data_IF_345679585120
#
_entry.id   IF_345679585120
#
_cell.length_a   1.000
_cell.length_b   1.000
_cell.length_c   1.000
_cell.angle_alpha   90.00
_cell.angle_beta   90.00
_cell.angle_gamma   90.00
#
_symmetry.space_group_name_H-M   'P 1'
#
loop_
_entity.id
_entity.type
_entity.pdbx_description
1 polymer ?
#
# COMPACT_ATOMS: atom_id res chain seq x y z
N UNK A 1 -16.92 14.90 -6.46
CA UNK A 1 -16.27 14.33 -6.25
C UNK A 1 -15.65 14.38 -5.12
N UNK A 2 -15.43 13.27 -4.09
CA UNK A 2 -14.95 13.79 -2.47
C UNK A 2 -13.64 13.85 -2.81
N UNK A 3 -12.68 14.39 -2.36
CA UNK A 3 -11.00 14.96 -2.15
C UNK A 3 -10.19 14.04 -1.27
N UNK A 4 -11.09 13.27 -0.07
CA UNK A 4 -10.64 11.96 0.74
C UNK A 4 -10.73 10.84 -0.14
N UNK A 5 -11.34 10.81 -0.81
CA UNK A 5 -11.63 9.20 -1.67
C UNK A 5 -10.23 9.37 -2.67
N UNK A 6 -10.03 10.43 -3.50
CA UNK A 6 -9.48 10.87 -4.20
C UNK A 6 -7.67 10.58 -3.86
N UNK A 7 -7.49 11.10 -2.32
CA UNK A 7 -6.56 11.14 -1.87
C UNK A 7 -6.10 9.97 -1.41
N UNK A 8 -7.17 9.17 -1.03
CA UNK A 8 -7.19 7.64 -0.29
C UNK A 8 -6.49 6.38 -1.49
N UNK A 9 -7.25 6.86 -2.86
CA UNK A 9 -6.90 6.11 -3.95
C UNK A 9 -5.56 6.22 -4.45
N UNK A 10 -4.74 7.34 -4.36
CA UNK A 10 -3.57 7.75 -4.90
C UNK A 10 -2.57 7.44 -3.61
N UNK A 11 -2.79 7.24 -2.20
CA UNK A 11 -2.26 7.12 -2.01
C UNK A 11 -2.21 5.08 -1.73
N UNK A 12 -2.84 4.70 -2.18
CA UNK A 12 -2.79 2.98 -2.35
C UNK A 12 -2.17 2.45 -3.37
N UNK A 13 -2.56 3.47 -4.71
CA UNK A 13 -1.50 3.36 -5.30
C UNK A 13 -0.02 3.32 -5.45
N UNK A 14 0.46 4.52 -4.89
CA UNK A 14 1.50 4.94 -4.82
C UNK A 14 2.40 3.63 -3.78
N UNK A 15 1.64 3.21 -2.85
CA UNK A 15 1.94 2.10 -1.98
C UNK A 15 2.01 0.57 -2.70
N UNK A 16 1.18 0.33 -3.51
CA UNK A 16 1.22 -0.84 -4.51
C UNK A 16 2.82 -0.19 -5.48
N UNK A 17 2.91 0.91 -5.94
CA UNK A 17 4.14 0.66 -6.68
C UNK A 17 5.31 0.70 -5.46
N UNK A 18 5.42 1.06 -4.68
CA UNK A 18 6.50 1.08 -3.46
C UNK A 18 6.56 -0.64 -3.22
N UNK A 19 5.97 -1.42 -3.15
CA UNK A 19 5.57 -2.58 -2.40
C UNK A 19 6.39 -3.52 -3.56
N UNK A 20 5.55 -3.39 -5.27
CA UNK A 20 6.16 -4.05 -6.67
C UNK A 20 8.24 -3.79 -6.30
N UNK A 21 8.28 -2.44 -6.34
CA UNK A 21 9.52 -2.12 -6.30
C UNK A 21 10.39 -2.67 -5.59
N UNK A 22 9.96 -2.97 -4.08
CA UNK A 22 10.50 -3.04 -2.87
C UNK A 22 10.64 -4.66 -2.87
N UNK A 23 9.87 -5.76 -4.00
CA UNK A 23 9.94 -7.17 -4.01
C UNK A 23 10.66 -6.92 -5.08
N UNK A 24 10.83 -6.67 -6.33
CA UNK A 24 12.10 -6.27 -7.06
C UNK A 24 13.76 -6.18 -6.80
N UNK A 25 13.58 -5.20 -5.77
CA UNK A 25 15.29 -5.34 -5.33
C UNK A 25 15.57 -6.41 -4.12
N UNK A 26 14.20 -6.79 -3.80
CA UNK A 26 14.87 -8.45 -2.46
C UNK A 26 15.12 -9.18 -3.80
N UNK A 27 14.17 -9.76 -4.89
CA UNK A 27 14.79 -10.60 -5.65
C UNK A 27 15.90 -10.46 -6.23
N UNK A 28 16.59 -8.99 -6.63
CA UNK A 28 17.76 -9.43 -7.25
C UNK A 28 18.62 -9.34 -6.16
N UNK A 29 18.99 -9.03 -4.76
CA UNK A 29 19.37 -9.07 -3.46
C UNK A 29 19.85 -10.57 -3.32
N UNK A 30 18.64 -11.37 -3.26
CA UNK A 30 18.54 -13.07 -2.96
C UNK A 30 19.45 -13.35 -4.45
N UNK A 31 19.56 -13.11 -5.69
CA UNK A 31 20.08 -13.78 -6.30
C UNK A 31 21.43 -12.97 -6.31
N UNK A 32 21.89 -12.10 -5.92
CA UNK A 32 23.43 -11.69 -5.39
C UNK A 32 23.95 -12.73 -4.17
N UNK A 33 22.86 -13.29 -3.85
CA UNK A 33 23.44 -13.91 -2.69
C UNK A 33 23.54 -12.73 -1.19
N UNK A 34 23.05 -11.98 -1.14
CA UNK A 34 22.91 -10.59 -0.38
C UNK A 34 21.95 -11.21 0.84
N UNK A 35 22.21 -10.33 1.88
CA UNK A 35 21.31 -10.11 3.11
C UNK A 35 19.95 -9.94 2.73
N UNK A 36 18.70 -10.01 3.04
CA UNK A 36 17.26 -9.33 2.26
C UNK A 36 16.63 -9.67 3.87
N UNK A 37 16.96 -9.49 4.93
CA UNK A 37 16.38 -9.07 6.22
C UNK A 37 15.73 -7.57 6.33
N UNK A 38 16.36 -6.61 5.61
CA UNK A 38 16.17 -5.24 5.87
C UNK A 38 15.45 -4.66 4.72
N UNK A 39 15.22 -5.86 3.71
CA UNK A 39 14.17 -5.63 2.12
C UNK A 39 13.06 -6.34 2.87
N UNK A 40 12.66 -7.16 3.69
CA UNK A 40 11.88 -8.17 3.88
C UNK A 40 10.99 -7.35 5.27
N UNK A 41 11.71 -7.12 6.00
CA UNK A 41 11.01 -5.93 6.82
C UNK A 41 10.27 -4.41 6.39
N UNK A 42 11.09 -3.71 5.18
CA UNK A 42 10.47 -2.75 4.83
C UNK A 42 9.20 -2.74 3.97
N UNK A 43 9.15 -3.73 3.17
CA UNK A 43 8.22 -5.11 2.28
C UNK A 43 7.04 -4.52 3.64
N UNK A 44 6.99 -5.36 4.63
CA UNK A 44 6.13 -5.58 5.29
C UNK A 44 5.57 -4.52 6.08
N UNK A 45 6.65 -3.33 6.49
CA UNK A 45 5.89 -2.11 6.71
C UNK A 45 5.11 -1.19 5.72
N UNK A 46 5.50 -1.25 4.33
CA UNK A 46 4.88 -0.93 3.14
C UNK A 46 3.35 -2.12 2.99
N UNK A 47 3.20 -2.83 3.64
CA UNK A 47 1.85 -3.76 2.78
C UNK A 47 1.59 -3.60 4.52
N UNK A 48 1.94 -2.90 5.26
CA UNK A 48 1.43 -2.88 6.54
C UNK A 48 0.23 -1.43 6.65
N UNK A 49 1.06 -0.42 5.71
CA UNK A 49 0.42 0.73 5.25
C UNK A 49 -0.46 0.69 4.52
N UNK A 50 -0.69 -0.15 3.60
CA UNK A 50 -1.33 -0.43 2.45
C UNK A 50 -2.70 -0.85 2.47
N UNK A 51 -2.61 -1.79 3.85
CA UNK A 51 -3.56 -2.37 4.48
C UNK A 51 -4.64 -1.19 5.49
N UNK A 52 -3.94 -0.42 6.03
CA UNK A 52 -4.30 0.64 6.57
C UNK A 52 -5.02 1.57 5.46
N UNK A 53 -4.63 2.11 4.43
CA UNK A 53 -4.92 3.14 3.40
C UNK A 53 -5.97 2.41 2.87
N UNK A 54 -6.01 0.95 2.66
CA UNK A 54 -7.46 0.29 1.88
C UNK A 54 -8.73 0.07 2.86
N UNK A 55 -8.22 -0.26 4.48
CA UNK A 55 -9.27 -0.11 5.59
C UNK A 55 -9.88 1.60 5.49
N UNK A 56 -9.04 2.71 5.46
CA UNK A 56 -9.15 4.23 5.36
C UNK A 56 -10.30 4.52 4.21
N UNK A 57 -10.12 3.95 3.16
CA UNK A 57 -10.63 4.13 1.91
C UNK A 57 -12.41 3.56 2.04
N UNK A 58 -12.16 1.87 2.61
CA UNK A 58 -13.35 1.60 2.83
C UNK A 58 -14.57 2.27 3.86
N UNK A 59 -13.85 2.59 4.68
CA UNK A 59 -14.50 3.52 5.46
C UNK A 59 -14.98 4.67 4.76
N UNK A 60 -14.37 5.22 3.97
CA UNK A 60 -15.15 6.29 3.10
C UNK A 60 -16.21 6.08 2.30
N UNK A 61 -15.99 5.21 1.76
CA UNK A 61 -16.96 4.23 0.59
C UNK A 61 -18.61 4.27 1.42
N UNK A 62 -17.97 3.42 2.52
CA UNK A 62 -19.10 3.42 3.39
C UNK A 62 -20.31 4.46 4.09
N UNK A 63 -19.47 5.40 4.40
CA UNK A 63 -19.88 7.15 4.70
C UNK A 63 -20.63 7.58 3.26
N UNK A 64 -20.38 7.14 2.31
CA UNK A 64 -20.65 8.13 1.27
C UNK A 64 -22.29 6.82 0.78
N UNK A 65 -22.27 5.49 0.72
CA UNK A 65 -23.19 5.05 0.61
C UNK A 65 -24.58 5.29 1.82
N UNK A 66 -23.73 5.46 3.35
CA UNK A 66 -25.09 5.55 3.97
C UNK A 66 -25.37 6.77 3.98
N UNK A 67 -24.76 8.00 3.10
CA UNK A 67 -25.57 9.09 3.10
C UNK A 67 -26.24 9.43 1.94
N UNK A 68 -26.04 8.61 1.36
CA UNK A 68 -27.10 7.98 0.12
C UNK A 68 -28.49 7.37 0.06
N UNK A 69 -28.51 6.96 1.29
CA UNK A 69 -29.96 6.44 1.56
C UNK A 69 -30.87 7.38 2.16
#
# INVERSE_FOLDING_TARGET
>A
MNASSFQADRHIAECKARIEHQRQVMRQAEQRGQNTLWAKETLKTWEESLRVFEKHRQMIVDRLKDAER
#
